data_IF_715003668370
#
_entry.id   IF_715003668370
#
_cell.length_a   1.000
_cell.length_b   1.000
_cell.length_c   1.000
_cell.angle_alpha   90.00
_cell.angle_beta   90.00
_cell.angle_gamma   90.00
#
_symmetry.space_group_name_H-M   'P 1'
#
loop_
_entity.id
_entity.type
_entity.pdbx_description
1 polymer ?
#
# COMPACT_ATOMS: atom_id res chain seq x y z
N UNK A 1 7.26 -16.45 18.86
CA UNK A 1 7.53 -16.03 20.14
C UNK A 1 7.04 -14.22 20.04
N UNK A 2 6.46 -13.63 20.92
CA UNK A 2 6.12 -12.32 20.95
C UNK A 2 7.25 -11.36 21.88
N UNK A 3 7.89 -10.27 21.07
CA UNK A 3 8.39 -9.35 22.15
C UNK A 3 8.18 -7.93 22.12
N UNK A 4 8.37 -7.51 23.26
CA UNK A 4 7.81 -6.54 23.30
C UNK A 4 9.05 -5.18 22.99
N UNK A 5 8.68 -4.23 21.63
CA UNK A 5 9.57 -3.32 21.37
C UNK A 5 9.23 -2.11 22.25
N UNK A 6 10.33 -1.79 23.30
CA UNK A 6 9.86 -0.02 23.85
C UNK A 6 9.82 0.80 22.83
N UNK A 7 8.97 1.57 22.52
CA UNK A 7 9.25 3.33 22.19
C UNK A 7 8.99 4.23 23.40
N UNK A 8 10.28 5.22 22.80
CA UNK A 8 10.51 6.42 23.80
C UNK A 8 10.92 7.49 23.29
N UNK A 9 10.61 8.91 23.56
CA UNK A 9 10.64 9.81 23.28
C UNK A 9 10.38 9.62 21.48
N UNK A 10 9.54 9.26 20.87
CA UNK A 10 9.50 9.13 19.33
C UNK A 10 10.55 8.01 18.82
N UNK A 11 11.42 7.03 19.71
CA UNK A 11 12.01 6.53 19.18
C UNK A 11 11.95 4.69 19.64
N UNK A 12 11.91 3.71 18.20
CA UNK A 12 11.54 2.35 18.11
C UNK A 12 12.65 1.74 19.24
N UNK A 13 12.69 1.18 20.20
CA UNK A 13 14.32 0.78 20.48
C UNK A 13 14.46 -0.56 20.40
N UNK A 14 14.76 -1.26 18.44
CA UNK A 14 14.50 -1.80 18.43
C UNK A 14 15.93 -3.32 18.95
N UNK A 15 17.52 -2.63 19.64
CA UNK A 15 18.17 -3.56 20.38
C UNK A 15 18.40 -3.07 21.42
N UNK A 16 19.44 -2.95 22.47
CA UNK A 16 20.02 -2.50 23.26
C UNK A 16 21.02 -0.96 22.88
N UNK A 17 21.41 -1.45 21.76
CA UNK A 17 22.51 -0.31 20.93
C UNK A 17 21.35 0.42 20.01
N UNK A 18 20.41 -0.10 19.10
CA UNK A 18 20.28 0.70 17.97
C UNK A 18 18.15 1.03 18.25
N UNK A 19 18.26 2.52 17.97
CA UNK A 19 16.86 2.98 18.29
C UNK A 19 16.64 3.30 17.02
N UNK A 20 15.70 3.94 16.31
CA UNK A 20 15.34 4.70 14.71
C UNK A 20 14.09 5.43 15.34
N UNK A 21 13.68 6.55 14.44
CA UNK A 21 12.71 7.46 14.17
C UNK A 21 11.00 6.33 14.62
N UNK A 22 10.50 6.81 14.83
CA UNK A 22 8.86 6.40 14.94
C UNK A 22 8.52 6.84 13.26
N UNK A 23 8.15 6.13 12.45
CA UNK A 23 7.33 6.38 11.11
C UNK A 23 6.27 5.87 11.11
N UNK A 24 4.99 6.29 11.74
CA UNK A 24 3.63 5.72 11.79
C UNK A 24 3.27 5.20 10.79
N UNK A 25 2.50 4.19 9.89
CA UNK A 25 1.65 4.26 9.24
C UNK A 25 0.40 2.75 9.40
N UNK A 26 -0.54 3.17 8.61
CA UNK A 26 -1.30 2.18 8.41
C UNK A 26 -1.57 0.98 7.45
N UNK A 27 -1.44 0.01 8.03
CA UNK A 27 -1.13 -1.60 7.56
C UNK A 27 -2.35 -2.05 6.76
N UNK A 28 -3.61 -1.76 7.51
CA UNK A 28 -4.62 -1.81 6.68
C UNK A 28 -5.72 -0.75 6.71
N UNK A 29 -6.05 -0.77 5.50
CA UNK A 29 -7.27 0.15 4.95
C UNK A 29 -8.32 0.05 3.75
N UNK A 30 -9.11 -0.20 3.85
CA UNK A 30 -10.20 -0.31 2.71
C UNK A 30 -11.34 -0.45 2.48
N UNK A 31 -11.67 -0.24 1.41
CA UNK A 31 -13.36 -0.47 1.02
C UNK A 31 -14.04 -1.66 1.56
N UNK A 32 -15.47 -2.37 1.68
CA UNK A 32 -16.15 -3.12 1.40
C UNK A 32 -16.19 -3.49 -0.05
N UNK A 33 -15.99 -4.89 -0.37
CA UNK A 33 -16.35 -5.33 -1.76
C UNK A 33 -18.28 -5.40 -1.91
N UNK A 34 -17.79 -5.53 -3.38
CA UNK A 34 -19.46 -5.34 -3.90
C UNK A 34 -20.13 -6.70 -3.46
N UNK A 35 -19.60 -7.62 -3.27
CA UNK A 35 -20.52 -9.11 -2.40
C UNK A 35 -18.83 -9.76 -1.86
N UNK A 36 -19.67 -10.85 -0.69
CA UNK A 36 -18.52 -11.37 -0.37
C UNK A 36 -18.02 -10.61 1.19
N UNK A 37 -16.65 -11.28 1.49
CA UNK A 37 -16.44 -10.41 2.63
C UNK A 37 -14.61 -10.28 2.39
N UNK A 38 -14.29 -9.63 2.67
CA UNK A 38 -12.51 -9.80 2.62
C UNK A 38 -11.66 -9.75 3.93
N UNK A 39 -11.15 -10.34 3.91
CA UNK A 39 -10.11 -10.45 5.10
C UNK A 39 -9.05 -9.63 5.57
N UNK A 40 -8.96 -9.19 6.87
CA UNK A 40 -7.86 -7.76 7.18
C UNK A 40 -6.39 -8.83 7.54
N UNK A 41 -6.44 -9.79 7.39
CA UNK A 41 -5.16 -11.23 7.50
C UNK A 41 -4.77 -11.43 6.26
N UNK A 42 -5.20 -11.30 5.34
CA UNK A 42 -4.30 -11.81 4.18
C UNK A 42 -3.96 -10.55 3.57
N UNK A 43 -3.10 -11.06 2.20
CA UNK A 43 -2.73 -9.84 1.32
C UNK A 43 -3.52 -9.10 0.57
N UNK A 44 -3.80 -7.20 0.50
CA UNK A 44 -4.62 -6.77 -0.11
C UNK A 44 -5.69 -7.21 -1.60
N UNK A 45 -6.69 -6.69 -1.34
CA UNK A 45 -7.47 -6.79 -2.80
C UNK A 45 -7.82 -5.30 -3.68
N UNK A 46 -8.36 -5.50 -4.83
CA UNK A 46 -8.98 -4.76 -5.46
C UNK A 46 -9.43 -3.38 -4.66
N UNK A 47 -9.84 -3.52 -3.53
CA UNK A 47 -10.58 -2.46 -2.73
C UNK A 47 -9.82 -2.13 -1.66
N UNK A 48 -8.49 -2.38 -1.40
CA UNK A 48 -7.67 -2.36 -0.39
C UNK A 48 -7.40 -3.52 0.77
N UNK A 49 -7.30 -3.15 1.61
CA UNK A 49 -7.30 -4.05 3.21
C UNK A 49 -5.61 -4.36 3.71
N UNK A 50 -4.66 -5.29 3.84
CA UNK A 50 -3.84 -5.39 4.61
C UNK A 50 -2.86 -5.42 3.49
N UNK A 51 -2.34 -3.86 3.11
CA UNK A 51 -1.65 -3.56 1.96
C UNK A 51 -0.12 -3.55 2.64
N UNK A 52 -0.14 -3.52 3.88
CA UNK A 52 1.02 -2.81 4.52
C UNK A 52 2.16 -2.11 3.66
N UNK A 53 1.78 -1.08 3.19
CA UNK A 53 2.17 0.62 2.58
C UNK A 53 2.95 1.21 3.26
N UNK A 54 4.16 1.99 3.23
CA UNK A 54 4.86 2.29 4.09
C UNK A 54 4.33 3.79 3.60
N UNK A 55 4.06 3.92 2.65
CA UNK A 55 3.53 5.26 1.74
C UNK A 55 1.92 5.64 2.38
N UNK A 56 1.23 4.50 3.46
CA UNK A 56 -0.17 5.08 3.86
C UNK A 56 -0.12 5.53 5.10
N UNK A 57 1.47 7.03 5.23
CA UNK A 57 1.75 7.30 6.70
C UNK A 57 0.73 8.96 6.47
N UNK A 58 1.15 9.48 7.66
CA UNK A 58 1.06 11.16 7.90
C UNK A 58 0.93 11.75 6.76
N UNK A 59 0.17 12.47 5.96
CA UNK A 59 0.18 13.17 4.73
C UNK A 59 -0.38 12.96 3.80
N UNK A 60 -0.48 11.59 3.64
CA UNK A 60 -0.69 10.59 2.54
C UNK A 60 -1.89 10.83 1.79
N UNK A 61 -2.51 10.74 0.92
CA UNK A 61 -3.86 10.29 0.63
C UNK A 61 -4.45 9.23 -0.07
N UNK A 62 -5.21 7.68 0.63
CA UNK A 62 -5.33 6.77 0.18
C UNK A 62 -6.67 6.87 -0.95
N UNK A 63 -6.18 6.56 -2.37
CA UNK A 63 -7.85 6.53 -2.94
C UNK A 63 -8.08 4.87 -3.37
N UNK A 64 -9.31 4.83 -2.95
CA UNK A 64 -9.70 3.90 -2.73
C UNK A 64 -11.29 3.52 -3.45
N UNK A 65 -11.14 2.40 -4.34
CA UNK A 65 -12.76 2.07 -4.91
C UNK A 65 -13.93 2.10 -3.92
N UNK A 66 -15.22 2.53 -4.36
CA UNK A 66 -15.98 2.81 -3.61
C UNK A 66 -17.60 1.66 -4.10
N UNK A 67 -17.29 0.50 -4.13
CA UNK A 67 -18.56 -0.54 -4.60
C UNK A 67 -20.12 -0.75 -3.65
N UNK A 68 -19.72 -0.15 -2.65
CA UNK A 68 -20.91 -0.22 -2.10
C UNK A 68 -21.42 1.03 -1.44
N UNK A 69 -22.57 1.17 -1.02
CA UNK A 69 -23.32 2.59 0.11
C UNK A 69 -22.56 2.68 0.89
N UNK A 70 -22.43 3.62 0.90
CA UNK A 70 -21.88 3.91 2.91
C UNK A 70 -20.00 3.42 2.68
N UNK A 71 -19.31 2.88 1.51
CA UNK A 71 -17.68 2.57 1.34
C UNK A 71 -17.75 1.25 2.18
N UNK A 72 -18.09 1.91 3.62
CA UNK A 72 -17.69 0.97 4.73
C UNK A 72 -16.23 0.77 4.91
N UNK A 73 -15.77 2.18 5.00
CA UNK A 73 -14.21 2.27 5.13
C UNK A 73 -13.66 1.56 6.91
N UNK A 74 -12.58 0.51 6.29
CA UNK A 74 -12.13 -0.08 8.07
C UNK A 74 -10.83 0.18 7.53
N UNK A 75 -10.11 0.63 8.97
CA UNK A 75 -8.82 1.04 8.66
C UNK A 75 -8.40 0.25 10.67
N UNK A 76 -6.96 -0.42 10.42
CA UNK A 76 -6.37 -0.96 11.39
C UNK A 76 -4.96 -1.11 11.29
N UNK A 77 -4.21 -1.71 11.94
CA UNK A 77 -2.86 -2.71 11.79
C UNK A 77 -1.93 -0.97 11.64
N UNK A 78 -1.74 -0.42 12.67
CA UNK A 78 -0.98 0.58 13.22
C UNK A 78 0.28 0.35 13.21
N UNK A 79 1.26 0.72 12.67
CA UNK A 79 3.28 0.45 12.59
C UNK A 79 3.39 1.64 12.95
N UNK A 80 4.50 1.30 14.08
CA UNK A 80 5.44 2.60 14.76
C UNK A 80 6.59 2.42 13.19
N UNK A 81 7.13 1.77 13.52
CA UNK A 81 7.84 1.42 11.98
C UNK A 81 7.80 0.15 11.28
N UNK A 82 8.14 -0.11 9.93
CA UNK A 82 8.01 -0.90 9.17
C UNK A 82 9.14 -0.59 8.33
N UNK A 83 9.64 -1.58 7.25
CA UNK A 83 10.42 -1.82 6.16
C UNK A 83 9.42 -2.02 4.68
N UNK A 84 10.08 -1.46 4.08
CA UNK A 84 9.00 -2.20 2.75
C UNK A 84 9.46 -3.38 1.98
N UNK A 85 7.80 -4.04 1.94
CA UNK A 85 7.99 -5.87 1.88
C UNK A 85 7.70 -6.16 3.34
N UNK A 86 7.90 -5.73 4.28
CA UNK A 86 7.61 -6.67 5.91
C UNK A 86 8.32 -8.04 5.72
N UNK A 87 9.77 -7.97 5.31
CA UNK A 87 10.14 -9.30 5.67
C UNK A 87 9.67 -10.34 5.94
N UNK A 88 9.24 -10.68 7.52
CA UNK A 88 9.03 -11.34 8.45
C UNK A 88 7.72 -11.14 8.08
N UNK A 89 6.62 -11.17 7.77
CA UNK A 89 5.16 -11.12 8.20
C UNK A 89 4.54 -10.40 9.31
N UNK A 90 5.22 -9.34 10.13
CA UNK A 90 5.24 -8.36 11.47
C UNK A 90 6.28 -7.62 11.32
N UNK A 91 5.70 -6.15 11.40
CA UNK A 91 6.27 -4.89 11.66
C UNK A 91 6.52 -4.86 12.82
N UNK A 92 6.84 -3.07 13.47
CA UNK A 92 6.61 -2.87 14.80
C UNK A 92 4.97 -2.73 15.13
N UNK A 93 4.30 -3.30 15.68
CA UNK A 93 2.99 -3.53 15.58
C UNK A 93 2.76 -2.15 17.36
N UNK A 94 1.55 -1.50 16.97
CA UNK A 94 1.46 -0.77 17.70
C UNK A 94 0.32 -0.04 18.19
N UNK A 95 -0.36 0.29 19.18
CA UNK A 95 -1.77 0.82 19.59
C UNK A 95 -1.35 2.62 19.16
N UNK A 96 -2.07 2.62 18.53
CA UNK A 96 -2.33 4.54 17.96
C UNK A 96 -3.84 5.02 17.74
N UNK A 97 -3.89 5.81 16.94
CA UNK A 97 -5.17 6.88 16.85
C UNK A 97 -4.81 7.38 15.21
N UNK A 98 -5.46 6.48 14.25
CA UNK A 98 -5.59 7.61 13.11
C UNK A 98 -6.76 8.33 13.29
N UNK A 99 -6.12 9.93 12.65
CA UNK A 99 -7.16 10.96 12.23
C UNK A 99 -7.01 11.25 10.62
N UNK A 100 -8.24 10.66 10.00
CA UNK A 100 -8.52 11.06 8.65
C UNK A 100 -9.62 11.85 8.15
N UNK A 101 -9.50 12.53 6.99
CA UNK A 101 -10.30 13.08 6.19
C UNK A 101 -11.06 12.00 5.34
N UNK A 102 -12.47 12.20 4.90
CA UNK A 102 -12.74 10.70 4.19
C UNK A 102 -13.92 12.46 2.88
N UNK A 103 -13.09 11.87 1.31
CA UNK A 103 -13.78 12.98 0.59
C UNK A 103 -14.32 11.65 -0.68
N UNK A 104 -15.50 11.93 -1.38
CA UNK A 104 -15.69 11.42 -2.57
C UNK A 104 -16.00 12.21 -3.86
N UNK A 105 -14.92 11.13 -4.65
CA UNK A 105 -15.13 11.64 -5.97
C UNK A 105 -15.84 11.08 -6.57
N UNK A 106 -16.92 11.27 -7.23
CA UNK A 106 -17.61 11.11 -8.37
C UNK A 106 -17.13 10.98 -9.63
N UNK A 107 -18.16 9.85 -10.74
CA UNK A 107 -17.95 10.20 -12.46
C UNK A 107 -16.15 10.13 -12.44
N UNK A 108 -15.65 9.07 -11.77
CA UNK A 108 -14.58 9.06 -12.29
C UNK A 108 -14.66 7.57 -13.03
N UNK A 109 -13.08 7.44 -13.72
CA UNK A 109 -12.68 5.65 -14.33
C UNK A 109 -12.66 5.18 -12.85
N UNK A 110 -12.81 4.06 -12.87
CA UNK A 110 -13.31 2.85 -11.74
C UNK A 110 -11.98 2.88 -11.67
N UNK A 111 -10.93 2.60 -10.16
CA UNK A 111 -9.62 2.26 -10.02
C UNK A 111 -9.59 0.30 -10.02
N UNK A 112 -8.74 0.03 -10.71
CA UNK A 112 -8.28 -1.28 -10.52
C UNK A 112 -7.96 -1.78 -9.50
N UNK A 113 -7.12 -0.79 -8.86
CA UNK A 113 -6.39 -1.00 -7.37
C UNK A 113 -6.31 -0.13 -6.11
N UNK A 114 -5.99 0.16 -5.29
CA UNK A 114 -5.38 1.54 -4.54
C UNK A 114 -4.52 2.25 -5.32
N UNK A 115 -4.37 3.31 -5.26
CA UNK A 115 -3.45 4.62 -5.52
C UNK A 115 -3.50 4.99 -4.20
N UNK A 116 -1.68 5.38 -4.06
CA UNK A 116 -1.62 6.63 -2.96
C UNK A 116 -1.03 7.94 -3.84
N UNK A 117 -1.56 9.16 -2.62
CA UNK A 117 -1.15 10.25 -3.34
C UNK A 117 -0.32 11.05 -2.23
N UNK A 118 0.78 11.44 -2.53
CA UNK A 118 1.87 12.10 -1.02
C UNK A 118 2.08 13.72 -2.22
N UNK A 119 2.90 14.40 -1.21
CA UNK A 119 3.35 15.56 -1.56
C UNK A 119 3.97 15.66 -2.94
N UNK A 120 4.37 14.15 -3.56
CA UNK A 120 5.72 14.63 -4.46
C UNK A 120 5.02 12.99 -5.57
N UNK A 121 4.75 12.35 -5.26
CA UNK A 121 4.36 11.32 -6.25
C UNK A 121 3.06 11.04 -6.16
N UNK A 122 2.76 10.00 -7.58
CA UNK A 122 1.24 9.53 -7.19
C UNK A 122 2.28 7.59 -7.29
N UNK A 123 1.46 6.72 -6.67
CA UNK A 123 1.61 5.63 -6.65
C UNK A 123 0.42 4.68 -6.88
N UNK A 124 1.06 3.74 -7.57
CA UNK A 124 0.13 2.71 -7.98
C UNK A 124 0.67 1.38 -7.28
N UNK A 125 -0.82 0.87 -7.20
CA UNK A 125 -0.46 -0.30 -6.17
C UNK A 125 -0.77 -1.26 -7.25
N UNK A 126 -0.07 -1.98 -7.42
CA UNK A 126 -0.03 -3.59 -8.14
C UNK A 126 0.13 -4.59 -7.45
N UNK A 127 -1.47 -5.61 -7.28
CA UNK A 127 -1.58 -6.51 -6.43
C UNK A 127 -2.01 -8.13 -8.13
N UNK A 128 -0.91 -9.05 -7.28
CA UNK A 128 -1.00 -10.36 -8.50
C UNK A 128 -0.34 -11.76 -7.90
N UNK A 129 -0.82 -12.76 -8.26
CA UNK A 129 0.30 -14.13 -7.91
C UNK A 129 0.40 -14.58 -8.91
N UNK A 130 1.53 -14.90 -9.62
CA UNK A 130 2.64 -14.60 -8.91
C UNK A 130 3.23 -12.90 -9.27
N UNK A 131 4.40 -12.66 -8.76
CA UNK A 131 4.69 -11.43 -8.26
C UNK A 131 4.86 -10.31 -9.86
N UNK A 132 4.71 -11.08 -11.03
CA UNK A 132 4.90 -10.50 -12.04
C UNK A 132 3.39 -10.27 -12.73
N UNK A 133 2.01 -10.57 -12.33
CA UNK A 133 1.10 -9.78 -12.79
C UNK A 133 0.83 -8.89 -12.15
N UNK A 134 1.23 -8.84 -10.30
CA UNK A 134 1.43 -7.83 -10.00
C UNK A 134 2.25 -6.52 -10.06
N UNK A 135 3.31 -6.97 -11.13
CA UNK A 135 3.67 -5.94 -11.78
C UNK A 135 3.61 -5.30 -13.17
N UNK A 136 2.83 -5.75 -13.41
CA UNK A 136 1.79 -5.81 -14.63
C UNK A 136 0.93 -5.39 -14.75
N UNK A 137 -0.42 -5.36 -13.46
CA UNK A 137 -1.44 -4.63 -12.89
C UNK A 137 -1.39 -3.22 -12.55
N UNK A 138 0.01 -2.67 -11.61
CA UNK A 138 0.84 -1.53 -11.45
C UNK A 138 1.00 -0.90 -12.40
N UNK A 139 1.77 -1.23 -13.55
CA UNK A 139 2.15 -0.34 -14.73
C UNK A 139 0.98 -0.21 -15.82
N UNK A 140 -0.17 -1.03 -16.25
CA UNK A 140 -1.10 -0.62 -16.47
C UNK A 140 -1.98 -0.13 -15.75
N UNK A 141 -2.46 -0.03 -14.79
CA UNK A 141 -3.06 1.65 -13.85
C UNK A 141 -2.45 2.37 -13.92
N UNK A 142 -0.93 2.62 -13.71
CA UNK A 142 -0.24 3.83 -14.23
C UNK A 142 -0.01 4.30 -15.63
N UNK A 143 -0.41 3.55 -16.61
CA UNK A 143 -0.25 3.96 -18.46
C UNK A 143 -2.18 4.66 -18.35
N UNK A 144 -3.07 3.77 -17.87
CA UNK A 144 -3.83 3.91 -18.07
C UNK A 144 -4.54 5.39 -17.19
N UNK A 145 -3.98 5.64 -16.29
CA UNK A 145 -4.05 7.24 -15.64
C UNK A 145 -3.05 8.01 -16.29
N UNK A 146 -1.78 8.10 -16.63
CA UNK A 146 -1.62 8.87 -18.10
C UNK A 146 -2.30 9.07 -19.40
N UNK A 147 -2.69 8.23 -20.15
CA UNK A 147 -3.05 8.19 -21.49
C UNK A 147 -4.36 8.97 -20.82
N UNK A 148 -5.69 7.80 -20.13
CA UNK A 148 -6.95 8.09 -19.81
C UNK A 148 -7.30 9.55 -19.20
N UNK A 149 -6.53 9.52 -17.96
CA UNK A 149 -7.07 10.88 -16.95
C UNK A 149 -6.36 12.01 -16.90
N UNK A 150 -4.75 12.09 -17.76
CA UNK A 150 -4.81 12.78 -18.07
C UNK A 150 -4.52 13.01 -19.87
N UNK A 151 -4.87 12.34 -20.20
CA UNK A 151 -5.07 12.76 -21.84
C UNK A 151 -3.44 12.36 -22.80
N UNK A 152 -2.62 11.91 -21.97
CA UNK A 152 -1.60 11.62 -22.65
C UNK A 152 -0.95 10.55 -23.94
N UNK A 153 -0.52 11.21 -25.03
CA UNK A 153 0.08 10.44 -26.17
C UNK A 153 0.56 8.99 -25.34
N UNK A 154 0.08 7.66 -26.15
CA UNK A 154 0.42 6.46 -25.64
C UNK A 154 2.25 6.41 -25.87
N UNK A 155 2.78 6.93 -26.72
CA UNK A 155 3.90 6.79 -27.02
C UNK A 155 4.85 7.35 -25.93
N UNK A 156 4.63 8.56 -25.68
CA UNK A 156 5.12 9.71 -24.65
C UNK A 156 4.45 8.91 -22.84
N UNK A 157 3.55 8.04 -23.00
CA UNK A 157 3.33 8.06 -21.49
C UNK A 157 4.71 6.77 -21.49
N UNK A 158 4.94 5.47 -22.44
CA UNK A 158 5.90 5.05 -22.15
C UNK A 158 7.52 5.31 -22.11
N UNK A 159 7.49 6.22 -22.87
CA UNK A 159 8.50 7.01 -22.70
C UNK A 159 9.06 7.40 -21.05
N UNK A 160 7.62 8.06 -20.59
CA UNK A 160 7.90 8.60 -19.01
C UNK A 160 7.63 7.60 -18.26
N UNK A 161 6.99 6.79 -18.19
CA UNK A 161 7.29 5.45 -17.84
C UNK A 161 8.52 4.53 -17.43
N UNK A 162 9.30 4.82 -18.50
CA UNK A 162 10.23 3.54 -18.74
C UNK A 162 12.06 4.85 -17.78
N UNK A 163 11.59 6.24 -18.42
CA UNK A 163 12.55 6.83 -17.78
C UNK A 163 12.34 7.43 -16.15
N UNK A 164 11.02 7.33 -15.73
CA UNK A 164 10.44 7.82 -14.37
C UNK A 164 9.72 6.99 -13.36
N UNK A 165 9.42 5.92 -13.69
CA UNK A 165 8.85 5.34 -13.20
C UNK A 165 9.67 4.24 -12.24
N UNK A 166 9.22 4.63 -10.96
CA UNK A 166 10.61 3.98 -10.06
C UNK A 166 9.28 2.25 -9.64
N UNK A 167 9.73 0.97 -9.36
CA UNK A 167 8.85 -0.01 -8.68
C UNK A 167 10.04 -0.26 -7.61
N UNK A 168 8.87 -0.78 -6.18
CA UNK A 168 9.51 -1.86 -5.55
C UNK A 168 8.80 -2.49 -4.88
N UNK A 169 8.80 -3.17 -4.01
CA UNK A 169 8.12 -4.48 -3.12
C UNK A 169 7.21 -3.38 -2.27
N UNK A 170 6.03 -3.99 -2.37
CA UNK A 170 4.99 -3.16 -1.03
C UNK A 170 4.12 -3.91 -0.43
N UNK A 171 3.65 -4.16 0.80
CA UNK A 171 2.95 -4.98 1.20
C UNK A 171 3.67 -6.40 1.73
N UNK A 172 3.64 -7.07 2.59
CA UNK A 172 3.76 -7.75 2.57
C UNK A 172 4.73 -9.12 2.32
N UNK A 173 5.75 -9.43 1.88
CA UNK A 173 6.23 -10.08 1.61
C UNK A 173 6.50 -11.88 1.37
N UNK A 174 6.44 -12.04 3.54
CA UNK A 174 6.80 -13.34 4.04
C UNK A 174 7.79 -14.13 4.16
N UNK A 175 7.91 -14.58 4.56
CA UNK A 175 8.71 -15.83 4.67
C UNK A 175 8.73 -16.71 3.70
N UNK A 176 9.96 -17.45 3.19
CA UNK A 176 8.91 -18.59 1.78
C UNK A 176 9.54 -19.68 2.74
N UNK A 177 9.68 -19.80 3.95
CA UNK A 177 9.80 -21.09 4.70
C UNK A 177 8.83 -20.93 5.58
N UNK A 178 8.36 -22.45 5.66
CA UNK A 178 7.05 -22.36 6.70
C UNK A 178 7.82 -22.46 8.14
N UNK A 179 7.61 -21.20 8.57
CA UNK A 179 7.60 -20.99 10.05
C UNK A 179 6.58 -21.42 10.77
N UNK A 180 6.91 -22.27 11.82
CA UNK A 180 5.62 -23.07 12.96
C UNK A 180 4.69 -21.58 13.46
N UNK A 181 5.16 -20.81 13.15
CA UNK A 181 4.22 -19.03 13.83
C UNK A 181 4.12 -18.31 12.74
N UNK A 182 4.59 -18.70 11.46
CA UNK A 182 3.91 -18.42 10.01
C UNK A 182 3.45 -19.28 9.03
N UNK A 183 2.31 -20.07 9.26
CA UNK A 183 2.40 -21.46 8.17
C UNK A 183 1.55 -21.19 7.22
N UNK A 184 1.53 -20.04 7.10
CA UNK A 184 0.53 -19.50 5.84
C UNK A 184 1.34 -19.11 4.56
N UNK A 185 1.62 -20.37 3.69
CA UNK A 185 2.15 -19.34 2.49
C UNK A 185 2.39 -18.01 1.89
N UNK A 186 3.12 -17.51 1.29
CA UNK A 186 2.83 -15.76 0.87
C UNK A 186 1.66 -15.72 0.27
N UNK A 187 0.60 -14.75 0.46
CA UNK A 187 -0.27 -15.29 -0.45
C UNK A 187 -0.81 -14.01 -1.29
N UNK A 188 -0.33 -13.87 -3.06
CA UNK A 188 0.03 -12.70 -3.08
C UNK A 188 0.60 -11.90 -3.07
N UNK A 189 1.26 -11.28 -4.45
CA UNK A 189 2.19 -10.47 -3.89
C UNK A 189 1.86 -8.80 -4.51
N UNK A 190 1.87 -7.60 -3.61
CA UNK A 190 2.12 -6.09 -3.49
C UNK A 190 3.58 -5.50 -4.00
N UNK A 191 2.81 -5.05 -4.99
CA UNK A 191 4.06 -4.09 -5.43
C UNK A 191 3.73 -2.29 -5.78
N UNK A 192 4.70 -1.26 -5.52
CA UNK A 192 4.03 -0.09 -5.92
C UNK A 192 4.98 0.55 -7.06
N UNK A 193 4.22 0.91 -7.85
CA UNK A 193 4.59 1.97 -8.80
C UNK A 193 4.94 3.53 -9.04
N UNK A 194 6.05 3.67 -8.49
CA UNK A 194 5.70 5.59 -8.20
C UNK A 194 6.06 6.55 -9.29
N UNK A 195 5.09 7.35 -9.74
CA UNK A 195 5.23 8.57 -10.29
C UNK A 195 5.82 9.99 -9.93
N UNK A 196 6.50 10.47 -10.46
CA UNK A 196 6.68 11.95 -9.65
C UNK A 196 5.55 12.90 -10.51
N UNK A 197 4.95 13.77 -9.36
CA UNK A 197 3.61 14.76 -9.61
C UNK A 197 4.31 15.41 -10.84
N UNK A 198 5.04 15.70 -10.96
CA UNK A 198 6.05 16.99 -12.05
C UNK A 198 6.09 16.41 -13.34
N UNK A 199 5.48 15.40 -13.41
CA UNK A 199 5.22 15.02 -14.89
C UNK A 199 4.27 14.81 -15.55
N UNK A 200 3.60 15.91 -14.36
CA UNK A 200 1.65 16.22 -15.09
C UNK A 200 1.48 17.74 -15.04
N UNK A 201 2.40 18.64 -14.54
CA UNK A 201 2.58 19.96 -14.56
C UNK A 201 2.95 20.53 -15.95
#
# INVERSE_FOLDING_TARGET
>A
MARRIPIRSDEVVLTDTLSVPVRPMIGCIGTAPAQGTGSTIMPSYSFGGNMDLTDAAPGSTVHLPVEVDGALLSIGDLHAIMARGESSFVAIEAQGTAIVSVDLIKNTSPLRAPRIETDREWIFVGLGDPVQDSITAGYEDMFDFLVRDHGWNRDDAYVVMSALAHSELGGPTGSTDPDPLHPMAAVGAVTVHRLPKSVLT
#
